data_IF_895618989334
#
_entry.id   IF_895618989334
#
_cell.length_a   1.000
_cell.length_b   1.000
_cell.length_c   1.000
_cell.angle_alpha   90.00
_cell.angle_beta   90.00
_cell.angle_gamma   90.00
#
_symmetry.space_group_name_H-M   'P 1'
#
loop_
_entity.id
_entity.type
_entity.pdbx_description
1 polymer ?
#
# COMPACT_ATOMS: atom_id res chain seq x y z
N UNK A 1 0.68 -11.11 19.27
CA UNK A 1 1.61 -11.72 18.68
C UNK A 1 2.81 -12.29 19.60
N UNK A 2 3.79 -11.15 19.53
CA UNK A 2 4.79 -11.37 20.65
C UNK A 2 4.67 -11.69 22.07
N UNK A 3 3.95 -10.45 22.76
CA UNK A 3 3.13 -10.84 23.91
C UNK A 3 2.25 -12.01 24.18
N UNK A 4 2.02 -12.39 23.22
CA UNK A 4 0.80 -13.51 23.18
C UNK A 4 1.54 -15.25 23.45
N UNK A 5 3.09 -15.17 22.61
CA UNK A 5 3.56 -16.12 22.77
C UNK A 5 5.08 -15.74 23.80
N UNK A 6 4.37 -14.88 24.84
CA UNK A 6 5.58 -14.61 25.94
C UNK A 6 6.86 -13.72 25.53
N UNK A 7 7.16 -13.59 24.71
CA UNK A 7 8.47 -12.80 24.58
C UNK A 7 8.24 -11.26 24.57
N UNK A 8 7.25 -10.39 25.11
CA UNK A 8 6.76 -9.51 25.80
C UNK A 8 6.23 -9.43 26.90
N UNK A 9 6.21 -8.49 27.86
CA UNK A 9 5.32 -8.61 28.83
C UNK A 9 4.04 -7.82 28.46
N UNK A 10 2.67 -7.40 29.08
CA UNK A 10 1.68 -7.39 28.85
C UNK A 10 2.10 -5.12 28.82
N UNK A 11 3.31 -4.93 29.83
CA UNK A 11 3.58 -3.39 29.94
C UNK A 11 4.36 -3.25 28.32
N UNK A 12 5.45 -4.00 28.31
CA UNK A 12 5.99 -3.95 26.85
C UNK A 12 5.12 -3.65 25.78
N UNK A 13 4.60 -4.34 25.82
CA UNK A 13 3.71 -4.23 24.16
C UNK A 13 2.66 -3.43 23.90
N UNK A 14 2.77 -2.06 25.56
CA UNK A 14 1.84 -1.25 25.40
C UNK A 14 2.64 0.07 25.38
N UNK A 15 3.79 0.14 25.77
CA UNK A 15 4.84 0.75 25.79
C UNK A 15 5.07 1.15 24.45
N UNK A 16 5.50 -0.05 23.43
CA UNK A 16 6.04 -0.26 22.11
C UNK A 16 4.81 0.61 21.01
N UNK A 17 3.41 -0.26 21.66
CA UNK A 17 2.52 0.85 20.70
C UNK A 17 2.10 1.92 20.99
N UNK A 18 2.24 2.18 22.46
CA UNK A 18 2.08 3.69 22.18
C UNK A 18 3.33 4.85 21.79
N UNK A 19 3.96 4.04 21.35
CA UNK A 19 5.14 5.05 20.78
C UNK A 19 5.51 5.16 19.63
N UNK A 20 5.11 4.02 18.60
CA UNK A 20 4.61 3.88 17.19
C UNK A 20 3.44 4.57 17.03
N UNK A 21 2.82 4.93 17.68
CA UNK A 21 1.46 6.01 17.61
C UNK A 21 1.83 6.85 17.69
N UNK A 22 2.95 7.44 18.56
CA UNK A 22 3.82 8.51 18.59
C UNK A 22 4.37 9.22 17.04
N UNK A 23 5.44 8.07 17.20
CA UNK A 23 5.97 8.16 16.08
C UNK A 23 5.26 8.38 14.36
N UNK A 24 3.70 7.85 14.47
CA UNK A 24 3.14 8.12 13.54
C UNK A 24 2.24 9.54 13.56
N UNK A 25 2.27 10.33 14.97
CA UNK A 25 1.76 11.84 14.81
C UNK A 25 3.01 12.38 14.93
N UNK A 26 4.22 12.22 14.61
CA UNK A 26 5.69 12.96 14.25
C UNK A 26 5.56 12.84 12.81
N UNK A 27 5.64 12.17 11.92
CA UNK A 27 5.48 11.55 10.61
C UNK A 27 4.39 12.66 9.87
N UNK A 28 3.19 12.22 10.35
CA UNK A 28 1.89 13.19 9.84
C UNK A 28 1.84 14.57 10.48
N UNK A 29 2.81 14.63 11.27
CA UNK A 29 3.14 16.42 11.60
C UNK A 29 3.84 16.84 10.71
N UNK A 30 5.10 15.85 10.33
CA UNK A 30 6.08 16.26 9.17
C UNK A 30 7.00 16.52 10.20
N UNK A 31 7.30 16.31 12.00
CA UNK A 31 8.16 16.45 12.33
C UNK A 31 9.12 15.79 12.77
N UNK A 32 8.95 13.99 12.52
CA UNK A 32 9.95 13.09 12.42
C UNK A 32 11.01 13.11 11.86
N UNK A 33 12.31 13.39 12.18
CA UNK A 33 13.61 13.32 11.73
C UNK A 33 13.97 12.29 10.63
N UNK A 34 13.99 12.32 9.80
CA UNK A 34 14.85 11.51 8.25
C UNK A 34 16.32 11.82 8.22
N UNK A 35 16.64 10.72 8.37
CA UNK A 35 18.54 10.37 8.60
C UNK A 35 18.98 9.81 7.15
N UNK A 36 19.95 10.52 6.35
CA UNK A 36 20.15 9.95 5.13
C UNK A 36 21.02 8.49 5.30
N UNK A 37 21.69 8.44 6.54
CA UNK A 37 22.37 7.08 7.47
C UNK A 37 21.69 5.88 6.93
N UNK A 38 20.18 6.08 7.46
CA UNK A 38 19.07 5.01 7.08
C UNK A 38 18.70 4.74 5.81
N UNK A 39 18.99 3.46 5.75
CA UNK A 39 18.57 2.81 4.19
C UNK A 39 17.21 3.13 3.23
N UNK A 40 16.37 2.82 4.49
CA UNK A 40 14.87 2.73 4.69
C UNK A 40 13.93 3.03 5.80
N UNK A 41 12.93 2.99 5.34
CA UNK A 41 11.50 3.65 6.20
C UNK A 41 11.39 2.64 7.86
N UNK A 42 11.68 1.22 7.20
CA UNK A 42 11.74 0.77 8.89
C UNK A 42 13.19 0.47 9.68
N UNK A 43 14.28 0.93 8.79
CA UNK A 43 15.38 1.09 9.76
C UNK A 43 14.94 2.64 10.68
N UNK A 44 14.51 3.51 9.82
CA UNK A 44 14.05 4.86 11.12
C UNK A 44 13.06 4.82 12.18
N UNK A 45 12.30 3.66 11.78
CA UNK A 45 10.77 3.27 12.75
C UNK A 45 11.83 2.75 13.68
N UNK A 46 12.53 1.49 13.48
CA UNK A 46 13.28 0.74 14.51
C UNK A 46 14.52 1.66 15.27
N UNK A 47 15.18 2.35 14.44
CA UNK A 47 16.11 3.59 14.95
C UNK A 47 15.49 4.54 16.12
N UNK A 48 14.14 4.87 16.13
CA UNK A 48 13.36 6.08 16.93
C UNK A 48 13.01 4.85 18.16
N UNK A 49 12.16 3.64 17.79
CA UNK A 49 12.02 3.00 18.85
C UNK A 49 12.90 2.68 19.64
N UNK A 50 14.35 2.13 19.21
CA UNK A 50 15.44 1.93 20.00
C UNK A 50 15.77 2.97 20.96
N UNK A 51 16.18 4.13 20.34
CA UNK A 51 16.13 6.18 20.77
C UNK A 51 15.24 6.23 21.97
N UNK A 52 14.17 5.50 21.79
CA UNK A 52 12.99 6.22 23.18
C UNK A 52 12.94 5.22 23.96
N UNK A 53 12.53 3.63 23.26
CA UNK A 53 12.63 2.57 24.55
C UNK A 53 13.51 1.61 25.25
N UNK A 54 14.60 1.86 24.60
CA UNK A 54 15.60 1.07 24.65
C UNK A 54 15.46 -0.10 24.28
N UNK A 55 16.24 -1.09 25.33
CA UNK A 55 15.94 -2.28 24.82
C UNK A 55 14.84 -3.27 24.57
N UNK A 56 13.85 -2.26 25.49
CA UNK A 56 12.36 -2.80 25.00
C UNK A 56 12.42 -2.29 23.52
N UNK A 57 12.60 -1.46 23.00
CA UNK A 57 12.35 -1.19 21.39
C UNK A 57 12.66 -2.12 20.52
N UNK A 58 13.86 -2.84 20.57
CA UNK A 58 14.70 -4.09 20.06
C UNK A 58 13.97 -5.36 20.41
N UNK A 59 13.29 -5.92 21.15
CA UNK A 59 12.32 -6.65 20.98
C UNK A 59 11.24 -6.68 20.19
N UNK A 60 11.18 -5.47 19.77
CA UNK A 60 10.25 -5.90 18.51
C UNK A 60 10.20 -6.18 17.29
N UNK A 61 11.89 -6.33 17.09
CA UNK A 61 12.36 -7.20 15.96
C UNK A 61 12.68 -8.81 16.33
N UNK A 62 12.17 -9.16 16.97
CA UNK A 62 12.20 -10.60 17.52
C UNK A 62 11.41 -11.91 16.38
N UNK A 63 12.30 -12.54 15.96
CA UNK A 63 11.23 -13.03 14.60
C UNK A 63 11.16 -12.69 13.79
N UNK A 64 11.59 -11.69 13.15
CA UNK A 64 10.46 -10.88 11.74
C UNK A 64 11.75 -11.22 10.93
N UNK A 65 11.49 -11.44 9.47
CA UNK A 65 12.08 -11.40 8.40
C UNK A 65 11.99 -10.06 7.90
N UNK A 66 12.82 -9.31 7.43
CA UNK A 66 12.57 -7.55 6.73
C UNK A 66 12.21 -8.20 5.32
N UNK A 67 11.85 -9.25 4.83
CA UNK A 67 11.78 -9.79 3.31
C UNK A 67 9.96 -9.78 3.66
N UNK A 68 9.77 -10.35 4.79
CA UNK A 68 7.87 -10.49 4.98
C UNK A 68 7.50 -9.36 5.21
N UNK A 69 8.19 -8.41 6.14
CA UNK A 69 7.41 -7.12 6.48
C UNK A 69 7.37 -6.28 5.15
N UNK A 70 8.44 -6.04 4.46
CA UNK A 70 8.20 -4.98 3.10
C UNK A 70 7.16 -5.58 2.22
N UNK A 71 6.85 -7.40 2.01
CA UNK A 71 5.96 -7.95 1.18
C UNK A 71 4.53 -7.47 1.87
N UNK A 72 4.82 -7.35 3.08
CA UNK A 72 3.43 -7.12 4.17
C UNK A 72 2.91 -5.27 3.75
N UNK A 73 3.87 -4.73 4.28
CA UNK A 73 3.52 -3.35 3.94
C UNK A 73 3.14 -2.98 2.61
N UNK A 74 3.99 -3.18 1.21
CA UNK A 74 3.66 -3.17 0.18
C UNK A 74 1.72 -3.56 0.30
N UNK A 75 1.40 -5.06 0.28
CA UNK A 75 0.01 -4.96 0.25
C UNK A 75 -0.99 -4.26 0.67
N UNK A 76 -0.59 -3.85 2.22
CA UNK A 76 -1.28 -3.07 2.84
C UNK A 76 -1.60 -1.69 2.08
N UNK A 77 -0.20 -0.79 1.46
CA UNK A 77 -0.75 0.38 1.03
C UNK A 77 -1.05 0.36 -0.27
N UNK A 78 -0.72 -1.04 -1.18
CA UNK A 78 -1.73 -1.43 -2.39
C UNK A 78 -3.21 -1.35 -2.26
N UNK A 79 -3.87 -2.02 -0.91
CA UNK A 79 -5.11 -2.38 -1.01
C UNK A 79 -5.49 -0.88 -0.16
N UNK A 80 -5.03 -0.20 0.49
CA UNK A 80 -5.78 1.19 0.43
C UNK A 80 -5.64 2.20 -0.78
N UNK A 81 -4.79 1.62 -1.45
CA UNK A 81 -4.98 2.54 -3.16
C UNK A 81 -5.98 1.95 -3.72
N UNK A 82 -6.21 0.66 -3.85
CA UNK A 82 -7.10 -0.35 -4.17
C UNK A 82 -8.50 0.08 -3.70
N UNK A 83 -8.77 0.92 -2.64
CA UNK A 83 -10.16 1.34 -2.16
C UNK A 83 -10.46 2.30 -2.42
N UNK A 84 -9.33 3.46 -2.48
CA UNK A 84 -8.95 4.93 -2.81
C UNK A 84 -9.25 4.78 -4.39
N UNK A 85 -8.95 4.51 -5.29
CA UNK A 85 -9.64 4.81 -6.58
C UNK A 85 -10.32 3.51 -7.44
N UNK A 86 -11.38 2.60 -6.43
CA UNK A 86 -12.71 2.21 -6.62
C UNK A 86 -13.20 3.27 -6.04
N UNK A 87 -13.27 4.43 -5.46
CA UNK A 87 -14.22 5.12 -4.62
C UNK A 87 -14.48 6.16 -5.57
N UNK A 88 -12.91 6.50 -6.56
CA UNK A 88 -12.94 7.97 -7.29
C UNK A 88 -13.58 7.29 -8.37
N UNK A 89 -13.62 5.83 -9.42
CA UNK A 89 -13.69 5.29 -10.42
C UNK A 89 -15.84 5.64 -10.07
N UNK A 90 -16.36 5.15 -8.83
CA UNK A 90 -17.44 5.25 -8.22
C UNK A 90 -17.81 6.61 -8.66
N UNK A 91 -17.42 7.54 -7.70
CA UNK A 91 -17.88 9.24 -7.77
C UNK A 91 -17.70 9.54 -9.98
N UNK A 92 -16.70 9.15 -10.05
CA UNK A 92 -16.63 9.28 -12.06
C UNK A 92 -17.93 8.81 -12.84
N UNK A 93 -18.32 7.61 -12.39
CA UNK A 93 -19.69 6.64 -12.90
C UNK A 93 -20.92 7.81 -12.60
N UNK A 94 -20.85 8.24 -11.34
CA UNK A 94 -22.06 9.27 -10.87
C UNK A 94 -22.27 10.33 -11.63
N UNK A 95 -20.75 11.09 -12.12
CA UNK A 95 -20.77 12.08 -12.87
C UNK A 95 -21.51 12.19 -14.44
N UNK A 96 -20.72 11.02 -14.76
CA UNK A 96 -21.61 10.45 -16.29
C UNK A 96 -22.72 10.03 -16.14
N UNK A 97 -23.14 9.60 -15.48
CA UNK A 97 -25.01 8.95 -14.86
C UNK A 97 -25.73 10.52 -15.23
N UNK A 98 -25.17 11.43 -13.90
CA UNK A 98 -26.00 12.78 -13.82
C UNK A 98 -25.74 13.45 -15.31
N UNK A 99 -24.62 13.55 -15.99
CA UNK A 99 -24.37 14.33 -17.27
C UNK A 99 -25.36 13.36 -18.18
N UNK A 100 -25.50 12.18 -18.07
CA UNK A 100 -26.75 11.38 -18.51
C UNK A 100 -27.99 12.15 -18.75
N UNK A 101 -28.22 12.32 -17.89
CA UNK A 101 -29.56 13.14 -17.62
C UNK A 101 -29.91 14.35 -18.25
N UNK A 102 -28.58 15.04 -18.15
CA UNK A 102 -28.72 16.50 -18.48
C UNK A 102 -28.40 16.81 -19.82
N UNK A 103 -28.06 15.64 -20.71
CA UNK A 103 -28.19 15.90 -22.34
C UNK A 103 -29.51 14.81 -22.51
N UNK A 104 -29.84 14.24 -22.05
CA UNK A 104 -30.94 13.68 -22.24
C UNK A 104 -31.78 14.02 -23.76
N UNK A 105 -32.16 13.33 -24.58
CA UNK A 105 -32.49 14.13 -26.12
C UNK A 105 -31.34 14.12 -27.14
N UNK A 106 -30.27 14.91 -26.44
CA UNK A 106 -29.48 14.94 -27.46
C UNK A 106 -28.77 14.24 -28.66
N UNK A 107 -28.64 14.02 -29.67
CA UNK A 107 -28.23 13.19 -30.72
C UNK A 107 -26.71 13.95 -30.76
N UNK A 108 -25.93 12.66 -31.06
CA UNK A 108 -24.38 13.20 -31.63
C UNK A 108 -24.15 11.73 -33.01
N UNK A 109 -23.17 12.15 -33.78
CA UNK A 109 -22.80 10.90 -34.81
C UNK A 109 -22.10 9.81 -34.07
N UNK A 110 -22.37 8.99 -33.67
CA UNK A 110 -21.18 7.70 -33.11
C UNK A 110 -20.14 7.59 -34.61
N UNK A 111 -18.93 7.39 -33.91
CA UNK A 111 -17.80 6.85 -35.06
C UNK A 111 -17.48 5.67 -35.02
N UNK A 112 -16.94 4.73 -36.21
CA UNK A 112 -16.43 3.85 -36.41
C UNK A 112 -15.54 4.22 -37.61
N UNK A 113 -14.40 3.76 -36.93
CA UNK A 113 -13.04 4.22 -37.43
C UNK A 113 -12.74 6.02 -37.86
N UNK A 114 -13.27 6.72 -36.93
CA UNK A 114 -13.45 7.68 -36.85
C UNK A 114 -14.35 8.62 -38.08
N UNK A 115 -14.94 7.85 -38.60
CA UNK A 115 -15.72 7.92 -39.63
C UNK A 115 -17.01 8.19 -38.93
N UNK A 116 -18.14 9.60 -39.17
CA UNK A 116 -19.61 9.50 -39.12
C UNK A 116 -20.48 8.05 -39.41
N UNK A 117 -20.76 7.30 -38.42
CA UNK A 117 -22.03 6.61 -38.86
C UNK A 117 -23.48 6.80 -38.26
N UNK A 118 -24.05 5.33 -37.38
CA UNK A 118 -25.21 5.95 -37.17
C UNK A 118 -25.55 7.31 -36.28
N UNK A 119 -26.63 8.07 -36.28
CA UNK A 119 -26.56 8.65 -35.45
C UNK A 119 -27.22 8.14 -33.34
N UNK A 120 -26.59 8.38 -32.21
CA UNK A 120 -27.07 7.84 -31.27
C UNK A 120 -27.49 8.82 -30.53
N UNK A 121 -28.00 8.77 -28.95
CA UNK A 121 -28.41 9.47 -28.21
C UNK A 121 -26.88 9.81 -27.49
N UNK A 122 -26.45 11.06 -26.48
CA UNK A 122 -25.68 11.15 -25.94
C UNK A 122 -25.52 10.43 -24.38
N UNK A 123 -26.77 10.13 -24.08
CA UNK A 123 -26.83 9.40 -23.27
C UNK A 123 -26.30 8.16 -22.99
N UNK A 124 -26.67 7.28 -24.22
CA UNK A 124 -25.70 6.31 -24.71
C UNK A 124 -24.33 6.50 -24.56
N UNK A 125 -23.40 7.49 -24.89
CA UNK A 125 -22.22 7.76 -25.02
C UNK A 125 -21.53 7.79 -23.54
N UNK A 126 -22.54 8.51 -22.84
CA UNK A 126 -21.73 8.89 -21.12
C UNK A 126 -22.06 6.88 -20.33
N UNK A 127 -22.86 6.56 -20.74
CA UNK A 127 -23.12 4.93 -20.20
C UNK A 127 -22.56 3.92 -20.79
N UNK A 128 -21.60 4.18 -22.07
CA UNK A 128 -20.62 3.19 -22.56
C UNK A 128 -19.34 3.24 -21.81
N UNK A 129 -18.92 4.71 -20.91
CA UNK A 129 -17.86 4.64 -19.96
C UNK A 129 -17.92 3.87 -19.12
N UNK A 130 -19.58 4.52 -18.32
CA UNK A 130 -19.82 3.51 -16.57
C UNK A 130 -19.92 2.26 -16.96
N UNK A 131 -20.19 1.67 -17.77
CA UNK A 131 -19.95 -0.04 -18.09
C UNK A 131 -18.26 -0.38 -18.31
N UNK A 132 -17.68 0.60 -18.66
CA UNK A 132 -16.37 -0.03 -19.03
C UNK A 132 -15.49 0.25 -17.61
N UNK A 133 -16.05 1.32 -16.90
CA UNK A 133 -15.40 1.18 -15.42
C UNK A 133 -15.85 0.80 -14.88
N UNK A 134 -17.16 -0.01 -14.81
CA UNK A 134 -17.93 -1.01 -13.82
C UNK A 134 -16.81 -2.26 -14.03
N UNK A 135 -16.63 -2.64 -15.07
CA UNK A 135 -15.88 -3.71 -15.96
C UNK A 135 -14.16 -3.72 -14.53
N UNK A 136 -14.14 -2.13 -14.62
CA UNK A 136 -12.38 -2.15 -14.39
C UNK A 136 -12.71 -1.80 -12.73
N UNK A 137 -13.45 -1.71 -12.37
CA UNK A 137 -13.85 -1.76 -10.42
C UNK A 137 -14.03 -3.39 -9.91
N UNK A 138 -14.88 -4.05 -11.21
CA UNK A 138 -15.09 -5.96 -10.45
C UNK A 138 -13.37 -6.46 -10.86
N UNK A 139 -12.34 -5.89 -11.63
CA UNK A 139 -11.00 -6.10 -11.62
C UNK A 139 -10.37 -6.01 -10.64
N UNK A 140 -10.44 -4.72 -10.22
CA UNK A 140 -9.95 -4.01 -8.37
C UNK A 140 -10.89 -5.09 -7.19
N UNK A 141 -12.09 -5.40 -7.53
CA UNK A 141 -12.50 -5.95 -6.43
C UNK A 141 -11.90 -7.92 -6.65
N UNK A 142 -11.38 -7.76 -8.18
CA UNK A 142 -10.58 -9.48 -7.75
C UNK A 142 -8.90 -9.67 -7.64
N UNK A 143 -8.51 -8.31 -7.91
CA UNK A 143 -6.98 -7.79 -7.25
C UNK A 143 -7.17 -7.97 -5.70
N UNK A 144 -7.77 -6.80 -4.92
CA UNK A 144 -7.77 -6.92 -3.40
C UNK A 144 -8.09 -8.45 -2.66
N UNK A 145 -8.84 -9.26 -3.44
CA UNK A 145 -9.39 -10.22 -3.28
C UNK A 145 -8.01 -11.16 -3.23
N UNK A 146 -7.07 -11.24 -4.11
CA UNK A 146 -6.14 -11.66 -4.02
C UNK A 146 -5.09 -11.37 -3.03
N UNK A 147 -4.80 -10.25 -2.68
CA UNK A 147 -3.98 -9.04 -2.58
C UNK A 147 -4.06 -9.46 -0.87
N UNK A 148 -5.77 -9.62 -0.50
CA UNK A 148 -5.40 -9.83 1.16
C UNK A 148 -5.18 -11.16 1.98
N UNK A 149 -3.97 -11.88 1.15
CA UNK A 149 -3.25 -12.86 1.57
C UNK A 149 -1.98 -12.52 2.48
N UNK A 150 -2.06 -12.52 3.79
CA UNK A 150 -0.96 -11.57 4.78
C UNK A 150 0.37 -12.95 4.38
N UNK A 151 1.55 -12.13 4.05
CA UNK A 151 2.76 -12.78 4.09
C UNK A 151 3.84 -12.90 5.61
N UNK A 152 2.79 -11.99 6.63
CA UNK A 152 3.08 -12.32 7.63
C UNK A 152 3.90 -13.22 7.91
N UNK A 153 5.15 -13.74 8.87
CA UNK A 153 5.48 -14.78 8.61
C UNK A 153 5.75 -16.30 7.77
N UNK A 154 5.46 -15.81 6.89
CA UNK A 154 5.97 -17.03 5.97
C UNK A 154 7.45 -17.61 5.93
N UNK A 155 8.63 -16.79 6.61
CA UNK A 155 10.00 -16.76 6.43
C UNK A 155 10.76 -17.10 7.57
N UNK A 156 9.66 -17.78 8.72
CA UNK A 156 10.69 -18.46 9.61
C UNK A 156 10.24 -19.90 9.20
N UNK A 157 10.92 -20.26 8.68
CA UNK A 157 11.60 -21.41 8.38
C UNK A 157 12.87 -21.70 9.23
N UNK A 158 13.32 -22.96 9.81
CA UNK A 158 12.72 -24.22 10.11
C UNK A 158 11.60 -24.46 10.85
N UNK A 159 10.89 -25.64 10.37
CA UNK A 159 9.54 -25.94 11.29
C UNK A 159 9.56 -26.71 12.23
N UNK A 160 10.18 -26.11 13.24
CA UNK A 160 10.11 -26.18 15.18
C UNK A 160 10.11 -25.62 16.04
N UNK A 161 10.59 -24.25 16.05
CA UNK A 161 10.25 -23.49 16.91
C UNK A 161 9.28 -22.52 17.70
N UNK A 162 8.27 -22.35 16.68
CA UNK A 162 6.80 -21.81 16.95
C UNK A 162 5.55 -22.66 16.86
N UNK A 163 5.77 -23.62 16.68
CA UNK A 163 4.49 -24.59 17.02
C UNK A 163 3.49 -24.01 18.64
N UNK A 164 2.56 -23.31 17.86
CA UNK A 164 1.50 -23.67 18.92
C UNK A 164 0.74 -24.63 19.08
N UNK A 165 1.37 -25.21 20.05
CA UNK A 165 0.35 -26.62 20.55
C UNK A 165 -1.08 -25.84 21.20
N UNK A 166 -1.85 -26.56 20.02
CA UNK A 166 -3.80 -26.40 20.27
C UNK A 166 -4.49 -25.99 19.32
N UNK A 167 -4.47 -27.44 18.75
CA UNK A 167 -5.66 -27.90 17.31
C UNK A 167 -6.94 -27.03 18.23
N UNK A 168 -7.39 -25.68 17.48
CA UNK A 168 -8.93 -25.33 16.92
C UNK A 168 -8.60 -25.08 15.47
N UNK A 169 -10.01 -25.77 15.32
CA UNK A 169 -10.20 -25.21 13.72
C UNK A 169 -10.25 -24.39 13.35
N UNK A 170 -9.27 -23.34 12.29
CA UNK A 170 -9.84 -22.40 11.07
C UNK A 170 -10.49 -21.84 11.36
N UNK A 171 -11.28 -20.59 11.78
CA UNK A 171 -12.40 -19.93 11.81
C UNK A 171 -12.30 -19.72 10.18
N UNK A 172 -13.89 -19.89 9.24
CA UNK A 172 -14.04 -19.33 8.41
C UNK A 172 -13.75 -18.29 8.37
N UNK A 173 -12.83 -17.70 7.21
CA UNK A 173 -12.97 -16.24 7.20
C UNK A 173 -14.05 -15.85 6.07
N UNK A 174 -15.42 -15.58 6.61
CA UNK A 174 -16.19 -15.18 6.38
C UNK A 174 -16.05 -13.63 5.93
N UNK A 175 -16.20 -13.75 4.95
CA UNK A 175 -16.16 -12.23 4.19
C UNK A 175 -17.36 -11.18 4.31
N UNK A 176 -18.33 -11.62 4.70
CA UNK A 176 -19.53 -10.53 4.90
C UNK A 176 -19.65 -10.06 6.34
N UNK A 177 -19.02 -10.55 7.46
CA UNK A 177 -18.73 -9.74 9.12
C UNK A 177 -18.21 -8.76 8.65
N UNK A 178 -19.00 -7.62 8.79
CA UNK A 178 -18.42 -6.34 9.47
C UNK A 178 -18.35 -6.47 11.16
N UNK A 179 -16.75 -6.68 11.78
CA UNK A 179 -16.31 -6.60 13.49
C UNK A 179 -16.21 -5.13 12.93
N UNK A 180 -17.02 -4.00 13.26
CA UNK A 180 -16.85 -3.01 14.17
C UNK A 180 -15.93 -2.97 15.77
N UNK A 181 -14.99 -2.77 15.74
CA UNK A 181 -13.92 -2.92 16.72
C UNK A 181 -13.26 -4.44 16.98
N UNK A 182 -12.25 -4.86 16.29
CA UNK A 182 -11.18 -5.48 16.93
C UNK A 182 -10.00 -5.70 15.67
N UNK A 183 -8.77 -5.07 16.42
CA UNK A 183 -7.91 -5.51 15.32
C UNK A 183 -6.78 -4.95 13.95
N UNK A 184 -7.29 -3.25 14.50
CA UNK A 184 -6.43 -2.03 14.45
C UNK A 184 -5.06 -2.49 14.78
N UNK A 185 -3.89 -3.41 14.40
CA UNK A 185 -2.57 -3.56 14.65
C UNK A 185 -2.08 -2.37 13.78
N UNK A 186 -0.83 -1.29 14.83
CA UNK A 186 -0.65 -0.60 13.83
C UNK A 186 0.50 -1.25 13.23
N UNK A 187 0.32 -1.70 12.34
CA UNK A 187 1.51 -2.48 11.04
C UNK A 187 1.41 -0.68 10.50
N UNK A 188 2.46 0.21 10.74
CA UNK A 188 2.68 1.81 10.13
C UNK A 188 2.63 1.19 8.98
N UNK A 189 1.58 1.44 8.34
CA UNK A 189 1.15 2.09 6.29
C UNK A 189 0.88 3.38 6.82
N UNK A 190 2.32 3.84 6.15
CA UNK A 190 2.35 4.83 6.30
C UNK A 190 1.13 5.31 5.29
N UNK A 191 0.03 5.79 5.46
CA UNK A 191 -1.10 6.62 4.66
C UNK A 191 -0.45 7.52 3.78
N UNK A 192 0.10 7.62 2.92
CA UNK A 192 0.58 8.28 1.87
C UNK A 192 -0.52 9.13 0.54
N UNK A 193 -1.63 9.06 1.50
CA UNK A 193 -2.76 9.84 0.88
C UNK A 193 -3.31 11.14 1.56
N UNK A 194 -3.44 12.34 1.02
CA UNK A 194 -4.01 13.54 0.96
C UNK A 194 -2.81 14.62 1.95
N UNK A 195 -1.49 14.97 1.45
CA UNK A 195 -0.86 16.54 1.23
C UNK A 195 -0.45 16.55 0.12
N UNK A 196 -0.43 17.67 -0.34
CA UNK A 196 0.16 17.89 -1.53
C UNK A 196 1.21 18.31 -2.23
N UNK A 197 2.19 18.57 -1.41
CA UNK A 197 4.02 18.23 -1.36
C UNK A 197 4.36 16.85 -1.85
N UNK A 198 4.41 16.63 -3.25
CA UNK A 198 5.17 15.54 -4.12
C UNK A 198 6.56 15.67 -3.92
N UNK A 199 6.98 14.93 -3.24
CA UNK A 199 8.05 14.21 -3.46
C UNK A 199 8.96 13.59 -4.44
N UNK A 200 9.34 13.99 -5.67
CA UNK A 200 9.72 13.55 -6.34
C UNK A 200 11.04 12.26 -6.40
N UNK A 201 10.76 11.21 -6.68
CA UNK A 201 11.74 10.41 -6.73
C UNK A 201 12.90 10.59 -7.90
N UNK A 202 12.87 11.31 -8.31
CA UNK A 202 14.11 12.16 -9.20
C UNK A 202 14.93 12.42 -8.79
N UNK A 203 15.54 12.38 -7.16
CA UNK A 203 16.32 13.05 -6.11
C UNK A 203 17.17 11.33 -5.61
N UNK A 204 16.57 10.49 -5.67
CA UNK A 204 17.23 9.50 -5.46
C UNK A 204 18.41 9.03 -6.65
N UNK A 205 18.08 9.16 -7.80
CA UNK A 205 19.02 8.71 -9.26
C UNK A 205 20.31 9.29 -9.37
N UNK A 206 20.41 10.81 -8.75
CA UNK A 206 21.55 11.96 -9.03
C UNK A 206 23.07 11.23 -8.03
N UNK A 207 23.49 10.21 -7.17
CA UNK A 207 24.32 9.51 -6.93
C UNK A 207 24.77 8.90 -7.49
N UNK A 208 24.35 8.59 -8.90
CA UNK A 208 25.16 7.96 -9.45
C UNK A 208 26.27 9.06 -10.66
N UNK A 209 27.31 9.10 -9.68
CA UNK A 209 28.52 10.07 -10.35
C UNK A 209 29.09 9.70 -11.74
N UNK A 210 29.80 10.10 -12.49
CA UNK A 210 30.55 9.91 -13.59
C UNK A 210 31.28 9.16 -13.56
N UNK A 211 31.74 7.75 -13.51
CA UNK A 211 33.07 7.29 -13.52
C UNK A 211 34.19 7.18 -14.70
N UNK A 212 34.66 8.08 -14.97
CA UNK A 212 35.86 8.31 -15.86
C UNK A 212 37.19 7.50 -14.80
N UNK A 213 36.99 6.25 -16.30
CA UNK A 213 37.80 5.04 -16.18
C UNK A 213 38.76 5.13 -17.61
N UNK A 214 39.83 5.79 -17.86
CA UNK A 214 40.22 5.55 -18.76
C UNK A 214 40.96 4.31 -19.43
N UNK A 215 40.56 3.83 -20.43
CA UNK A 215 41.43 2.49 -21.10
C UNK A 215 41.75 3.26 -22.57
N UNK A 216 43.06 3.39 -22.74
CA UNK A 216 43.54 3.91 -23.95
C UNK A 216 44.12 2.33 -24.74
N UNK A 217 43.40 3.08 -25.81
CA UNK A 217 44.36 2.47 -27.24
C UNK A 217 43.62 3.36 -28.97
N UNK A 218 44.72 3.68 -29.27
CA UNK A 218 44.41 4.28 -30.77
C UNK A 218 45.62 3.57 -31.27
N UNK A 219 45.41 3.33 -32.86
CA UNK A 219 44.57 3.68 -33.77
C UNK A 219 44.74 2.72 -35.07
N UNK A 220 43.79 2.84 -36.15
CA UNK A 220 43.90 2.38 -37.82
C UNK A 220 42.69 2.74 -38.21
N UNK A 221 42.92 3.94 -39.12
CA UNK A 221 42.84 4.28 -40.60
C UNK A 221 41.96 3.12 -41.12
N UNK A 222 40.75 3.38 -41.67
CA UNK A 222 40.20 3.43 -43.12
C UNK A 222 39.08 3.70 -43.17
#
# INVERSE_FOLDING_TARGET
>A
MLAEVGLLTGDERDAIVAELDRILEEITGGEFPFRTELEDVHMHIESALIERLGDVGRKLHTARSRNDQVSTDLKLYVRDGIDTIDGLLLELQRAFVARGETDAGVILPAYTHLQRAQPVQATQYWLAYCEKFDRDRGRLADCRNRLNVSPLGARHLPARACRSTGSKPRPNWDSTRRPATAWTFPVIVISWSSSPRRWPWSRCTSAAGPRNGSCGARPSST
#
